data_IF_248194553327
#
_entry.id   IF_248194553327
#
_cell.length_a   1.000
_cell.length_b   1.000
_cell.length_c   1.000
_cell.angle_alpha   90.00
_cell.angle_beta   90.00
_cell.angle_gamma   90.00
#
_symmetry.space_group_name_H-M   'P 1'
#
loop_
_entity.id
_entity.type
_entity.pdbx_description
1 polymer ?
#
# COMPACT_ATOMS: atom_id res chain seq x y z
N UNK A 1 26.40 34.46 -7.60
CA UNK A 1 25.18 35.04 -6.89
C UNK A 1 24.20 33.85 -7.01
N UNK A 2 24.22 33.90 -8.76
CA UNK A 2 22.58 32.57 -8.85
C UNK A 2 23.25 30.99 -8.41
N UNK A 3 24.35 30.67 -8.61
CA UNK A 3 24.49 29.58 -7.97
C UNK A 3 24.51 29.14 -6.70
N UNK A 4 24.51 30.35 -5.93
CA UNK A 4 24.50 29.67 -4.34
C UNK A 4 23.00 29.88 -4.03
N UNK A 5 21.94 30.58 -4.28
CA UNK A 5 20.55 30.27 -4.50
C UNK A 5 19.73 29.45 -4.87
N UNK A 6 20.48 29.03 -5.59
CA UNK A 6 20.13 27.51 -6.30
C UNK A 6 20.52 26.43 -5.51
N UNK A 7 21.73 26.55 -5.20
CA UNK A 7 22.08 24.79 -4.20
C UNK A 7 21.43 25.54 -2.54
N UNK A 8 21.04 26.76 -2.32
CA UNK A 8 20.43 26.85 -1.20
C UNK A 8 18.77 26.59 -1.20
N UNK A 9 17.80 26.56 -2.05
CA UNK A 9 16.52 26.20 -2.56
C UNK A 9 16.91 24.54 -2.62
N UNK A 10 17.61 23.77 -3.05
CA UNK A 10 17.68 22.17 -3.43
C UNK A 10 17.52 21.96 -2.06
N UNK A 11 18.84 22.23 -0.85
CA UNK A 11 19.12 21.89 0.61
C UNK A 11 17.43 21.94 1.08
N UNK A 12 17.13 23.24 1.10
CA UNK A 12 15.87 23.07 1.25
C UNK A 12 14.81 22.40 1.28
N UNK A 13 14.81 22.06 -0.26
CA UNK A 13 13.51 20.81 -0.49
C UNK A 13 14.32 19.67 -0.17
N UNK A 14 15.37 19.53 0.07
CA UNK A 14 16.03 17.62 0.18
C UNK A 14 15.24 17.69 1.71
N UNK A 15 15.82 18.45 2.74
CA UNK A 15 15.96 18.49 3.79
C UNK A 15 14.18 18.56 4.59
N UNK A 16 13.32 19.04 3.57
CA UNK A 16 11.85 19.41 3.91
C UNK A 16 11.13 18.11 3.52
N UNK A 17 12.09 17.27 2.69
CA UNK A 17 11.59 15.71 2.35
C UNK A 17 11.98 14.94 3.53
N UNK A 18 12.55 15.22 3.61
CA UNK A 18 13.32 14.12 4.79
C UNK A 18 12.88 14.31 5.98
N UNK A 19 12.44 15.74 6.71
CA UNK A 19 11.73 16.30 7.84
C UNK A 19 10.07 15.01 7.85
N UNK A 20 9.72 15.18 6.75
CA UNK A 20 8.10 14.59 6.92
C UNK A 20 8.40 13.26 6.76
N UNK A 21 9.26 12.61 5.96
CA UNK A 21 9.89 11.07 6.16
C UNK A 21 10.05 10.56 7.57
N UNK A 22 11.42 11.71 8.30
CA UNK A 22 11.54 10.95 9.54
C UNK A 22 10.57 11.74 10.53
N UNK A 23 9.20 12.23 10.52
CA UNK A 23 8.52 12.50 11.48
C UNK A 23 7.41 11.31 10.81
N UNK A 24 7.24 10.76 9.93
CA UNK A 24 6.62 9.48 9.65
C UNK A 24 7.43 8.04 10.70
N UNK A 25 8.50 8.06 10.34
CA UNK A 25 9.42 7.02 11.11
C UNK A 25 9.12 7.30 12.53
N UNK A 26 9.05 8.52 12.94
CA UNK A 26 8.87 8.54 14.42
C UNK A 26 7.65 8.46 15.24
N UNK A 27 6.77 8.75 14.17
CA UNK A 27 5.20 8.26 15.09
C UNK A 27 4.94 6.94 15.16
N UNK A 28 5.16 6.24 13.86
CA UNK A 28 5.64 4.34 13.97
C UNK A 28 6.49 3.95 15.09
N UNK A 29 7.75 4.54 15.06
CA UNK A 29 8.82 4.06 16.30
C UNK A 29 7.86 4.50 17.87
N UNK A 30 7.14 5.77 17.82
CA UNK A 30 6.61 5.90 19.35
C UNK A 30 4.95 5.44 19.13
N UNK A 31 4.55 4.89 18.39
CA UNK A 31 3.18 4.41 18.72
C UNK A 31 2.73 3.46 19.64
N UNK A 32 2.00 3.95 20.56
CA UNK A 32 1.39 3.34 21.89
C UNK A 32 0.34 2.45 21.71
N UNK A 33 0.08 2.29 20.57
CA UNK A 33 -1.31 1.13 20.60
C UNK A 33 -0.67 0.07 19.91
N UNK A 34 0.40 -0.94 19.54
CA UNK A 34 0.42 -1.07 19.39
C UNK A 34 -0.15 -3.04 18.96
N UNK A 35 -0.09 -3.25 17.33
CA UNK A 35 -0.83 -4.38 16.75
C UNK A 35 0.17 -5.69 16.92
N UNK A 36 1.33 -5.74 16.92
CA UNK A 36 2.20 -6.56 16.78
C UNK A 36 1.68 -8.37 16.95
N UNK A 37 1.32 -8.08 18.25
CA UNK A 37 0.50 -9.71 18.35
C UNK A 37 -0.93 -9.80 17.66
N UNK A 38 -1.10 -9.43 15.90
CA UNK A 38 -2.50 -9.55 14.78
C UNK A 38 -1.79 -9.96 14.29
N UNK A 39 -2.96 -10.08 13.14
CA UNK A 39 -2.55 -10.74 11.94
C UNK A 39 -0.59 -10.55 11.32
N UNK A 40 0.07 -10.03 11.77
CA UNK A 40 1.58 -9.51 11.96
C UNK A 40 2.14 -10.80 12.33
N UNK A 41 2.04 -11.26 13.32
CA UNK A 41 2.49 -12.63 14.46
C UNK A 41 3.72 -13.29 13.56
N UNK A 42 2.85 -13.97 12.47
CA UNK A 42 3.28 -15.04 11.68
C UNK A 42 4.39 -14.69 10.64
N UNK A 43 4.06 -13.25 10.81
CA UNK A 43 5.13 -13.18 9.62
C UNK A 43 6.40 -12.90 9.12
N UNK A 44 6.78 -13.20 10.13
CA UNK A 44 8.70 -13.25 10.86
C UNK A 44 9.18 -14.06 11.19
N UNK A 45 8.68 -15.14 11.45
CA UNK A 45 8.42 -16.80 11.97
C UNK A 45 8.51 -17.45 10.49
N UNK A 46 7.53 -17.39 9.47
CA UNK A 46 8.13 -17.39 7.86
C UNK A 46 9.13 -16.88 7.32
N UNK A 47 9.69 -16.21 7.57
CA UNK A 47 10.75 -15.60 7.41
C UNK A 47 11.79 -16.19 7.56
N UNK A 48 11.52 -16.13 8.90
CA UNK A 48 13.03 -17.00 9.24
C UNK A 48 13.16 -18.36 8.47
N UNK A 49 11.51 -19.21 8.98
CA UNK A 49 11.62 -20.74 8.44
C UNK A 49 12.44 -20.77 7.11
N UNK A 50 11.79 -19.69 5.80
CA UNK A 50 12.51 -19.61 4.32
C UNK A 50 14.24 -19.80 4.78
N UNK A 51 14.12 -19.01 5.61
CA UNK A 51 16.31 -18.23 5.82
C UNK A 51 16.89 -20.28 6.29
N UNK A 52 16.31 -20.82 7.66
CA UNK A 52 16.86 -21.54 8.07
C UNK A 52 16.54 -22.73 7.22
N UNK A 53 15.67 -22.97 6.96
CA UNK A 53 14.92 -24.13 6.81
C UNK A 53 14.67 -24.78 5.01
N UNK A 54 14.41 -23.54 4.31
CA UNK A 54 14.09 -23.15 3.11
C UNK A 54 12.47 -23.77 2.81
N UNK A 55 11.82 -24.00 3.53
CA UNK A 55 10.66 -24.03 3.85
C UNK A 55 9.19 -22.85 4.33
N UNK A 56 8.28 -22.71 3.90
CA UNK A 56 7.04 -21.71 4.37
C UNK A 56 6.09 -22.31 5.31
N UNK A 57 6.70 -23.30 5.47
CA UNK A 57 5.70 -24.26 7.02
C UNK A 57 6.96 -23.83 8.16
N UNK A 58 5.72 -24.08 9.05
CA UNK A 58 5.77 -23.68 10.63
C UNK A 58 6.25 -24.99 11.78
N UNK A 59 6.19 -25.51 10.96
CA UNK A 59 6.53 -27.04 11.59
C UNK A 59 8.29 -27.80 12.54
N UNK A 60 8.87 -26.45 12.19
CA UNK A 60 9.98 -26.49 12.92
C UNK A 60 9.93 -25.49 14.37
N UNK A 61 8.78 -25.09 14.46
CA UNK A 61 8.50 -24.11 15.91
C UNK A 61 7.88 -25.27 16.95
N UNK A 62 8.49 -24.83 17.88
CA UNK A 62 7.81 -25.56 19.45
C UNK A 62 6.26 -25.31 19.30
N UNK A 63 5.39 -26.59 19.65
CA UNK A 63 3.71 -26.05 19.74
C UNK A 63 3.19 -25.10 20.28
N UNK A 64 4.08 -25.02 21.66
CA UNK A 64 3.86 -23.52 22.57
C UNK A 64 3.70 -22.23 21.52
N UNK A 65 5.20 -22.33 20.52
CA UNK A 65 4.59 -20.65 19.69
C UNK A 65 3.85 -21.29 18.67
N UNK A 66 3.42 -22.09 18.01
CA UNK A 66 2.53 -22.46 16.90
C UNK A 66 1.15 -22.06 17.65
N UNK A 67 0.88 -22.51 19.21
CA UNK A 67 -0.13 -22.22 19.88
C UNK A 67 -0.55 -21.09 20.53
N UNK A 68 0.35 -19.61 19.93
CA UNK A 68 -0.08 -18.19 20.10
C UNK A 68 -0.45 -17.72 19.02
N UNK A 69 -0.41 -18.77 18.06
CA UNK A 69 -0.84 -18.25 16.30
C UNK A 69 -2.26 -18.18 16.08
N UNK A 70 -2.42 -19.06 16.70
CA UNK A 70 -4.12 -19.52 17.02
C UNK A 70 -4.82 -19.62 15.65
N UNK A 71 -5.61 -18.95 15.05
CA UNK A 71 -6.56 -19.29 14.41
C UNK A 71 -5.55 -18.01 12.71
N UNK A 72 -4.39 -18.31 13.01
CA UNK A 72 -3.30 -17.83 12.37
C UNK A 72 -2.86 -18.74 11.16
N UNK A 73 -3.21 -19.72 11.90
CA UNK A 73 -2.66 -21.47 11.07
C UNK A 73 -3.46 -22.21 10.31
N UNK A 74 -3.27 -22.19 9.56
CA UNK A 74 -3.95 -23.23 8.49
C UNK A 74 -2.94 -25.01 8.54
N UNK A 75 -3.48 -25.81 8.07
CA UNK A 75 -3.07 -27.13 7.91
C UNK A 75 -3.28 -27.44 6.70
N UNK A 76 -1.80 -27.91 6.20
CA UNK A 76 -1.65 -27.92 4.76
C UNK A 76 -1.23 -29.25 4.33
N UNK A 77 -1.86 -30.49 4.45
CA UNK A 77 -1.22 -31.62 4.48
C UNK A 77 -0.44 -32.27 5.51
N UNK A 78 -1.27 -32.13 6.50
CA UNK A 78 -0.92 -31.93 7.99
C UNK A 78 0.41 -31.37 9.15
N UNK A 79 0.83 -30.22 7.78
CA UNK A 79 1.94 -29.10 8.72
C UNK A 79 1.22 -27.61 8.94
N UNK A 80 1.93 -27.00 9.50
CA UNK A 80 1.04 -25.81 10.17
C UNK A 80 1.69 -24.70 8.97
N UNK A 81 0.64 -23.90 8.18
CA UNK A 81 1.43 -23.24 7.29
C UNK A 81 0.91 -21.73 7.95
N UNK A 82 1.11 -20.80 7.66
CA UNK A 82 0.66 -19.54 8.44
C UNK A 82 0.07 -19.13 6.79
N UNK A 83 -2.09 -18.77 7.61
CA UNK A 83 -2.95 -18.00 7.19
C UNK A 83 -2.89 -17.21 5.66
N UNK A 84 -1.83 -16.11 6.24
CA UNK A 84 -1.97 -14.59 5.28
C UNK A 84 -0.93 -14.89 4.05
N UNK A 85 -1.27 -14.01 3.40
CA UNK A 85 0.04 -14.07 1.79
C UNK A 85 1.18 -14.05 2.42
N UNK A 86 1.96 -14.68 1.89
CA UNK A 86 3.92 -14.97 2.07
C UNK A 86 5.12 -13.39 1.47
N UNK A 87 4.16 -12.31 0.68
CA UNK A 87 4.84 -11.45 0.32
C UNK A 87 5.78 -10.17 1.62
N UNK A 88 4.49 -9.90 2.31
CA UNK A 88 5.04 -9.54 3.75
C UNK A 88 6.56 -10.27 4.46
N UNK A 89 6.85 -11.69 4.61
CA UNK A 89 7.75 -12.50 4.91
C UNK A 89 8.83 -12.44 3.57
N UNK A 90 8.25 -12.61 2.53
CA UNK A 90 9.66 -12.37 1.16
C UNK A 90 10.47 -10.87 1.29
N UNK A 91 9.59 -10.04 1.32
CA UNK A 91 10.00 -8.51 1.66
C UNK A 91 11.44 -8.21 2.95
N UNK A 92 10.64 -9.47 3.79
CA UNK A 92 11.66 -9.03 5.20
C UNK A 92 12.80 -10.01 5.32
N UNK A 93 13.24 -10.79 4.40
CA UNK A 93 14.06 -11.73 4.28
C UNK A 93 15.00 -10.80 4.14
N UNK A 94 15.75 -10.12 3.28
CA UNK A 94 17.08 -9.43 3.46
C UNK A 94 17.56 -8.71 4.72
N UNK A 95 16.51 -8.09 5.43
CA UNK A 95 16.40 -7.36 6.85
C UNK A 95 16.99 -8.32 7.48
N UNK A 96 15.75 -9.52 7.53
CA UNK A 96 16.36 -10.57 8.79
C UNK A 96 17.39 -10.99 8.40
N UNK A 97 18.06 -11.65 7.30
CA UNK A 97 19.07 -12.05 7.08
C UNK A 97 20.61 -11.08 7.80
N UNK A 98 20.00 -10.15 7.61
CA UNK A 98 21.43 -9.46 7.93
C UNK A 98 21.25 -9.10 9.46
N UNK A 99 20.22 -9.21 9.95
CA UNK A 99 20.11 -9.34 11.55
C UNK A 99 20.58 -10.52 12.57
N UNK A 100 20.36 -11.81 11.97
CA UNK A 100 20.90 -12.84 11.90
C UNK A 100 22.11 -13.07 12.00
N UNK A 101 22.94 -12.72 11.33
CA UNK A 101 24.04 -12.53 10.82
C UNK A 101 24.92 -11.64 11.96
N UNK A 102 23.71 -10.70 12.66
CA UNK A 102 24.66 -9.84 14.23
C UNK A 102 24.69 -10.82 14.94
N UNK A 103 23.73 -12.35 15.31
CA UNK A 103 23.41 -13.06 16.54
C UNK A 103 21.64 -12.65 16.86
N UNK A 104 21.02 -11.27 16.26
CA UNK A 104 19.95 -11.03 16.15
C UNK A 104 18.79 -11.66 16.19
N UNK A 105 17.95 -12.79 17.05
CA UNK A 105 16.57 -14.13 16.55
C UNK A 105 15.40 -12.95 16.57
N UNK A 106 14.70 -13.75 15.34
CA UNK A 106 13.31 -13.33 15.34
C UNK A 106 12.27 -13.26 16.45
N UNK A 107 12.66 -14.51 17.00
CA UNK A 107 11.48 -14.53 18.39
C UNK A 107 11.75 -13.87 19.68
N UNK A 108 13.00 -13.45 19.44
CA UNK A 108 13.11 -12.69 20.95
C UNK A 108 12.91 -10.90 20.30
N UNK A 109 12.97 -11.26 19.43
CA UNK A 109 13.14 -9.49 18.77
C UNK A 109 11.75 -9.23 17.74
N UNK A 110 10.59 -9.88 17.72
CA UNK A 110 9.92 -9.59 16.75
C UNK A 110 9.07 -8.71 16.82
N UNK A 111 8.70 -8.11 17.84
CA UNK A 111 8.00 -6.69 17.67
C UNK A 111 9.12 -5.60 17.48
N UNK A 112 10.54 -5.45 17.65
CA UNK A 112 11.19 -4.32 17.18
C UNK A 112 11.17 -4.60 15.55
N UNK A 113 11.54 -5.32 15.01
CA UNK A 113 11.94 -5.90 13.98
C UNK A 113 10.47 -5.80 12.94
N UNK A 114 8.95 -5.74 13.58
CA UNK A 114 8.13 -5.63 13.02
C UNK A 114 7.70 -3.82 12.97
N UNK A 115 8.17 -3.37 14.13
CA UNK A 115 8.04 -1.69 13.87
C UNK A 115 9.19 -1.21 12.99
N UNK A 116 10.41 -1.80 13.24
CA UNK A 116 11.51 -1.10 11.98
C UNK A 116 10.86 -1.33 10.67
N UNK A 117 10.49 -2.36 10.09
CA UNK A 117 10.11 -2.44 9.21
C UNK A 117 8.62 -1.57 8.69
N UNK A 118 7.68 -1.55 9.53
CA UNK A 118 6.63 -0.64 9.28
C UNK A 118 6.89 0.87 9.31
N UNK A 119 8.15 1.35 10.36
CA UNK A 119 8.56 2.48 10.01
C UNK A 119 9.57 2.83 8.59
N UNK A 120 10.05 1.94 7.94
CA UNK A 120 10.45 2.06 6.84
C UNK A 120 9.28 2.11 5.30
N UNK A 121 8.42 1.16 6.02
CA UNK A 121 7.11 1.36 4.65
C UNK A 121 6.56 2.83 5.20
N UNK A 122 6.66 3.28 5.95
CA UNK A 122 6.06 4.43 6.50
C UNK A 122 7.13 5.80 5.50
N UNK A 123 8.14 6.08 5.64
CA UNK A 123 9.11 6.49 5.05
C UNK A 123 9.02 6.66 3.44
N UNK A 124 8.99 4.88 3.34
CA UNK A 124 9.03 4.92 1.50
C UNK A 124 7.27 5.22 1.51
N UNK A 125 6.52 5.14 1.78
CA UNK A 125 4.67 5.83 1.41
C UNK A 125 5.23 7.57 0.99
N UNK A 126 5.46 7.93 2.10
CA UNK A 126 5.65 9.83 2.18
C UNK A 126 6.89 10.18 1.21
N UNK A 127 8.12 9.30 1.43
CA UNK A 127 8.42 9.49 -0.12
C UNK A 127 7.72 9.73 -1.50
N UNK A 128 7.30 8.27 -1.98
CA UNK A 128 6.43 7.89 -3.33
C UNK A 128 5.67 8.93 -3.35
N UNK A 129 4.84 8.88 -2.36
CA UNK A 129 3.35 10.53 -2.68
C UNK A 129 4.07 11.12 -2.92
N UNK A 130 5.00 11.99 -2.30
CA UNK A 130 5.75 13.29 -2.41
C UNK A 130 5.90 13.11 -4.18
N UNK A 131 6.80 12.36 -4.35
CA UNK A 131 7.54 11.68 -5.71
C UNK A 131 5.85 11.81 -6.71
N UNK A 132 5.37 10.79 -6.93
CA UNK A 132 3.82 11.00 -7.29
C UNK A 132 3.22 12.50 -7.71
N UNK A 133 2.82 13.08 -6.85
CA UNK A 133 2.36 14.39 -6.23
C UNK A 133 3.24 15.46 -7.25
N UNK A 134 4.87 15.57 -7.14
CA UNK A 134 5.37 16.04 -7.95
C UNK A 134 5.59 16.48 -9.23
N UNK A 135 4.93 14.44 -10.06
CA UNK A 135 5.15 14.60 -11.32
C UNK A 135 3.26 15.48 -12.26
N UNK A 136 2.75 16.03 -10.89
CA UNK A 136 1.59 17.26 -10.91
C UNK A 136 1.82 18.20 -10.78
N UNK A 137 2.44 18.66 -9.26
CA UNK A 137 2.13 20.06 -8.66
C UNK A 137 4.05 20.33 -8.07
N UNK A 138 3.94 21.42 -7.90
CA UNK A 138 4.51 22.02 -7.21
C UNK A 138 5.47 21.46 -6.03
N UNK A 139 6.57 21.85 -5.63
CA UNK A 139 7.32 21.57 -4.30
C UNK A 139 6.35 21.46 -2.85
N UNK A 140 5.96 22.25 -2.72
CA UNK A 140 5.66 22.71 -1.40
C UNK A 140 4.28 22.16 -1.34
N UNK A 141 3.02 21.95 -2.35
CA UNK A 141 1.89 21.45 -2.41
C UNK A 141 1.80 20.00 -2.50
N UNK A 142 2.88 19.12 -3.74
CA UNK A 142 3.18 18.24 -3.45
C UNK A 142 3.52 17.17 -1.79
N UNK A 143 4.79 18.42 -0.94
CA UNK A 143 4.95 17.33 -0.05
C UNK A 143 3.91 17.61 1.34
N UNK A 144 2.99 18.73 0.91
CA UNK A 144 2.03 18.99 2.46
C UNK A 144 0.64 17.86 1.65
N UNK A 145 0.45 17.41 0.44
CA UNK A 145 -0.45 16.71 0.29
C UNK A 145 0.15 15.30 0.51
N UNK A 146 1.27 14.77 0.26
CA UNK A 146 1.75 13.60 0.67
C UNK A 146 2.09 13.44 2.28
N UNK A 147 2.07 14.54 3.41
CA UNK A 147 2.17 14.72 4.77
C UNK A 147 0.40 14.33 5.05
N UNK A 148 -0.50 15.35 4.31
CA UNK A 148 -1.99 15.27 5.00
C UNK A 148 -2.48 13.70 4.54
N UNK A 149 -1.81 13.50 3.25
CA UNK A 149 -2.52 11.74 3.04
C UNK A 149 -2.37 10.96 3.89
N UNK A 150 -0.83 10.61 4.54
CA UNK A 150 -0.14 9.72 5.35
C UNK A 150 -1.15 10.09 6.98
N UNK A 151 -0.31 11.48 7.31
CA UNK A 151 -0.71 11.72 8.67
C UNK A 151 -2.11 11.50 9.16
N UNK A 152 -3.14 12.01 8.24
CA UNK A 152 -4.33 12.37 7.91
C UNK A 152 -5.51 10.73 8.00
N UNK A 153 -4.96 9.66 7.96
CA UNK A 153 -5.35 8.50 7.31
C UNK A 153 -5.06 7.55 8.01
N UNK A 154 -5.48 6.10 7.33
CA UNK A 154 -5.37 5.22 8.39
C UNK A 154 -4.15 4.31 7.74
N UNK A 155 -3.30 5.48 6.86
CA UNK A 155 -1.91 4.94 6.77
C UNK A 155 -0.71 5.23 8.03
N UNK A 156 -1.36 6.22 8.64
CA UNK A 156 -0.59 6.77 10.28
C UNK A 156 -1.21 5.69 11.53
N UNK A 157 -2.93 5.95 11.46
CA UNK A 157 -3.30 5.40 12.75
C UNK A 157 -3.66 3.72 12.51
N UNK A 158 -3.41 3.10 11.29
CA UNK A 158 -3.05 1.89 11.56
C UNK A 158 -2.30 0.76 11.13
N UNK A 159 -1.33 1.46 10.06
CA UNK A 159 0.16 1.57 9.35
C UNK A 159 1.02 1.11 10.51
N UNK A 160 0.94 2.71 11.16
CA UNK A 160 2.13 2.89 11.74
C UNK A 160 1.97 1.90 13.31
N UNK A 161 1.12 0.74 13.68
CA UNK A 161 0.91 0.05 14.69
C UNK A 161 1.75 -1.54 15.05
N UNK A 162 1.97 -2.04 13.30
CA UNK A 162 2.39 -3.54 13.59
C UNK A 162 2.96 -3.69 11.84
N UNK A 163 3.81 -4.86 11.62
CA UNK A 163 4.00 -4.69 10.00
C UNK A 163 2.70 -5.38 9.68
N UNK A 164 1.85 -4.56 8.97
CA UNK A 164 0.75 -4.89 8.13
C UNK A 164 0.85 -5.59 6.67
N UNK A 165 0.43 -6.53 6.37
CA UNK A 165 0.60 -6.84 4.94
C UNK A 165 0.39 -5.41 3.89
N UNK A 166 -1.00 -4.29 4.25
CA UNK A 166 -1.01 -2.69 4.04
C UNK A 166 -0.36 -1.93 3.74
N UNK A 167 1.04 -2.20 4.96
CA UNK A 167 2.37 -1.35 4.63
C UNK A 167 3.02 -1.22 3.06
N UNK A 168 3.39 -2.48 3.26
CA UNK A 168 3.86 -2.99 1.96
C UNK A 168 3.17 -2.60 0.61
N UNK A 169 1.70 -3.19 0.53
CA UNK A 169 0.71 -3.28 -0.21
C UNK A 169 0.85 -1.20 -0.76
N UNK A 170 0.31 -0.59 0.05
CA UNK A 170 0.32 0.57 -0.09
C UNK A 170 2.30 1.65 -1.12
N UNK A 171 3.40 1.06 -0.15
CA UNK A 171 4.33 1.34 -0.87
C UNK A 171 4.50 0.76 -2.30
N UNK A 172 3.95 -0.65 -2.52
CA UNK A 172 4.25 -1.47 -3.92
C UNK A 172 2.72 -0.64 -4.73
N UNK A 173 2.26 -0.48 -4.23
CA UNK A 173 0.87 0.33 -5.25
C UNK A 173 1.26 1.63 -5.57
N UNK A 174 1.82 2.61 -4.44
CA UNK A 174 2.39 4.16 -4.68
C UNK A 174 3.66 3.69 -5.72
N UNK A 175 4.55 2.93 -5.53
CA UNK A 175 5.73 2.88 -7.08
C UNK A 175 4.95 1.92 -8.39
N UNK A 176 3.81 1.70 -8.04
CA UNK A 176 3.16 0.92 -9.32
C UNK A 176 2.40 2.69 -10.04
N UNK A 177 2.06 2.88 -9.21
CA UNK A 177 1.02 4.32 -9.97
C UNK A 177 2.32 5.51 -10.15
N UNK A 178 3.11 5.47 -9.18
CA UNK A 178 4.30 6.01 -9.96
C UNK A 178 5.18 6.40 -11.51
N UNK A 179 5.21 4.68 -11.38
CA UNK A 179 6.25 3.85 -12.37
C UNK A 179 4.82 4.53 -13.74
N UNK A 180 3.48 3.95 -13.49
CA UNK A 180 2.79 4.32 -14.75
C UNK A 180 2.65 5.62 -15.28
N UNK A 181 2.95 7.04 -14.50
CA UNK A 181 2.63 7.77 -14.94
C UNK A 181 3.81 8.27 -15.34
N UNK A 182 4.96 7.93 -14.94
CA UNK A 182 6.46 8.02 -16.00
C UNK A 182 6.17 7.62 -17.12
N UNK A 183 5.94 6.52 -17.14
CA UNK A 183 5.57 5.38 -18.60
C UNK A 183 4.50 6.22 -19.34
N UNK A 184 3.21 6.49 -19.08
CA UNK A 184 2.63 7.48 -19.91
C UNK A 184 2.84 9.48 -20.04
N UNK A 185 3.18 9.82 -18.93
CA UNK A 185 3.22 11.07 -19.36
C UNK A 185 4.81 11.33 -20.00
N UNK A 186 5.55 10.44 -19.92
CA UNK A 186 7.42 10.74 -20.61
C UNK A 186 7.46 9.38 -21.91
N UNK A 187 6.23 8.95 -21.85
CA UNK A 187 6.25 7.78 -23.15
C UNK A 187 7.53 6.83 -23.22
N UNK A 188 8.38 6.82 -21.73
CA UNK A 188 9.12 6.25 -21.38
C UNK A 188 8.95 4.36 -21.57
N UNK A 189 10.06 4.14 -21.98
CA UNK A 189 9.76 1.96 -21.97
C UNK A 189 10.44 1.47 -20.73
N UNK A 190 11.67 2.02 -19.85
CA UNK A 190 12.16 1.78 -19.16
C UNK A 190 11.23 1.31 -17.86
N UNK A 191 9.93 1.94 -17.53
CA UNK A 191 9.22 1.40 -16.26
C UNK A 191 8.67 0.64 -16.45
N UNK A 192 8.09 -0.03 -17.58
CA UNK A 192 7.20 -0.93 -18.25
C UNK A 192 7.76 -2.41 -17.59
N UNK A 193 9.16 -3.05 -17.33
CA UNK A 193 9.87 -4.45 -16.76
C UNK A 193 9.27 -3.81 -14.86
N UNK A 194 10.08 -3.12 -14.70
CA UNK A 194 9.93 -2.66 -13.45
C UNK A 194 8.60 -2.80 -12.84
N UNK A 195 7.51 -1.89 -13.66
CA UNK A 195 5.98 -1.89 -13.12
C UNK A 195 5.47 -3.32 -12.87
N UNK A 196 5.93 -4.29 -13.81
CA UNK A 196 5.52 -5.84 -13.90
C UNK A 196 5.68 -6.49 -12.57
N UNK A 197 7.33 -6.67 -12.40
CA UNK A 197 7.81 -6.94 -11.32
C UNK A 197 6.89 -6.07 -10.00
N UNK A 198 6.54 -5.23 -9.41
CA UNK A 198 6.30 -4.33 -8.48
C UNK A 198 4.86 -4.50 -8.64
N UNK A 199 4.04 -4.81 -9.26
CA UNK A 199 2.78 -5.40 -9.48
C UNK A 199 2.72 -6.96 -9.13
N UNK A 200 3.26 -7.37 -10.00
CA UNK A 200 3.33 -8.77 -9.16
C UNK A 200 3.76 -9.16 -7.64
N UNK A 201 4.61 -8.23 -7.11
CA UNK A 201 5.03 -8.17 -6.26
C UNK A 201 3.93 -7.89 -5.09
N UNK A 202 3.39 -6.99 -5.39
CA UNK A 202 2.01 -6.24 -4.59
C UNK A 202 0.74 -7.61 -4.78
N UNK A 203 0.95 -8.58 -5.65
CA UNK A 203 0.05 -9.30 -5.58
C UNK A 203 0.37 -10.51 -4.77
N UNK A 204 1.60 -10.78 -4.25
CA UNK A 204 2.09 -11.42 -3.51
C UNK A 204 1.90 -11.02 -2.61
N UNK A 205 1.86 -9.93 -1.98
CA UNK A 205 1.80 -9.16 -0.65
C UNK A 205 0.09 -8.71 -0.35
N UNK A 206 -0.09 -8.76 -1.64
CA UNK A 206 -2.26 -8.80 -0.98
C UNK A 206 -2.91 -9.01 -2.83
N UNK A 207 -3.27 -9.68 -2.63
CA UNK A 207 -4.15 -10.68 -3.68
C UNK A 207 -5.29 -9.12 -4.16
N UNK A 208 -5.61 -8.64 -3.07
CA UNK A 208 -6.88 -7.00 -2.99
C UNK A 208 -5.67 -6.12 -4.06
N UNK A 209 -4.95 -6.52 -4.93
CA UNK A 209 -4.77 -5.79 -5.64
C UNK A 209 -4.74 -5.89 -6.98
N UNK A 210 -5.31 -7.14 -7.11
CA UNK A 210 -5.65 -7.50 -8.34
C UNK A 210 -6.35 -6.42 -9.22
N UNK A 211 -7.51 -5.16 -9.03
CA UNK A 211 -7.49 -4.76 -9.71
C UNK A 211 -7.30 -3.63 -9.94
N UNK A 212 -5.81 -3.00 -8.94
CA UNK A 212 -5.15 -2.31 -9.89
C UNK A 212 -4.28 -2.31 -10.99
N UNK A 213 -4.15 -3.78 -10.48
CA UNK A 213 -2.84 -4.51 -11.78
C UNK A 213 -3.89 -4.33 -13.03
N UNK A 214 -5.43 -4.64 -12.88
CA UNK A 214 -5.72 -4.41 -14.27
C UNK A 214 -6.40 -3.17 -14.59
N UNK A 215 -6.78 -2.30 -13.60
CA UNK A 215 -6.48 -0.96 -13.88
C UNK A 215 -5.28 -0.39 -14.82
N UNK A 216 -4.30 -0.35 -14.23
CA UNK A 216 -3.34 -0.41 -15.17
C UNK A 216 -3.18 -0.43 -16.27
N UNK A 217 -3.53 -2.25 -16.72
CA UNK A 217 -3.34 -2.35 -18.24
C UNK A 217 -4.49 -1.51 -18.89
N UNK A 218 -5.70 -1.45 -18.28
CA UNK A 218 -6.54 -0.98 -18.82
C UNK A 218 -6.34 0.63 -18.96
N UNK A 219 -5.15 1.58 -18.23
CA UNK A 219 -5.27 2.53 -18.53
C UNK A 219 -3.63 2.40 -19.52
N UNK A 220 -2.83 1.70 -19.73
CA UNK A 220 -1.78 1.31 -20.84
C UNK A 220 -2.85 1.01 -22.06
N UNK A 221 -4.02 0.34 -22.17
CA UNK A 221 -4.20 0.01 -23.25
C UNK A 221 -5.32 1.35 -24.01
N UNK A 222 -5.57 1.97 -23.09
CA UNK A 222 -6.00 3.46 -23.28
C UNK A 222 -5.33 4.56 -24.26
N UNK A 223 -4.33 4.63 -23.71
CA UNK A 223 -3.28 5.40 -23.93
C UNK A 223 -1.60 4.95 -24.50
N UNK A 224 -1.56 3.92 -24.52
CA UNK A 224 -0.26 3.37 -25.57
C UNK A 224 -0.22 1.37 -25.23
N UNK A 225 -1.54 0.98 -26.20
CA UNK A 225 -1.86 -0.32 -26.46
C UNK A 225 -0.58 -1.48 -26.53
N UNK A 226 0.66 -1.08 -26.52
CA UNK A 226 1.40 -1.68 -27.22
C UNK A 226 2.41 -2.24 -25.82
N UNK A 227 2.29 -0.90 -25.06
CA UNK A 227 2.93 -1.08 -23.42
C UNK A 227 1.82 -1.90 -22.48
N UNK A 228 0.30 -1.72 -22.96
CA UNK A 228 -0.61 -2.56 -22.30
C UNK A 228 -0.61 -4.07 -22.49
N UNK A 229 -0.24 -4.84 -23.53
CA UNK A 229 0.23 -5.79 -24.30
C UNK A 229 1.40 -6.43 -23.30
N UNK A 230 2.86 -5.13 -23.51
CA UNK A 230 3.64 -6.03 -22.95
C UNK A 230 3.88 -6.49 -21.36
N UNK A 231 2.98 -5.45 -20.53
CA UNK A 231 2.72 -5.48 -18.97
C UNK A 231 1.25 -6.58 -18.88
N UNK A 232 0.74 -6.73 -19.96
CA UNK A 232 -0.57 -7.92 -19.08
C UNK A 232 0.72 -8.99 -19.88
N UNK A 233 0.98 -9.56 -20.68
CA UNK A 233 2.01 -10.40 -21.29
C UNK A 233 3.30 -10.83 -20.07
N UNK A 234 3.74 -9.88 -19.41
CA UNK A 234 4.38 -9.76 -18.36
C UNK A 234 3.98 -10.45 -16.57
N UNK A 235 2.63 -9.73 -16.46
CA UNK A 235 2.03 -10.18 -15.33
C UNK A 235 1.05 -11.67 -15.80
N UNK A 236 0.85 -12.31 -16.78
CA UNK A 236 0.20 -13.77 -17.51
C UNK A 236 1.32 -14.31 -17.03
N UNK A 237 2.79 -14.02 -17.14
CA UNK A 237 4.52 -15.00 -16.72
C UNK A 237 4.55 -14.95 -15.67
N UNK A 238 4.41 -13.76 -15.21
CA UNK A 238 4.80 -13.34 -13.46
C UNK A 238 3.54 -14.68 -12.54
N UNK A 239 2.44 -14.27 -12.95
CA UNK A 239 1.17 -15.21 -12.24
C UNK A 239 1.89 -16.51 -12.72
N UNK A 240 2.05 -17.15 -13.90
CA UNK A 240 2.47 -18.39 -14.16
C UNK A 240 3.32 -19.20 -13.39
N UNK A 241 4.26 -17.94 -13.11
CA UNK A 241 5.56 -18.20 -11.95
C UNK A 241 4.85 -18.23 -10.72
N UNK A 242 4.24 -17.63 -10.02
CA UNK A 242 4.21 -17.78 -8.82
C UNK A 242 3.36 -18.75 -8.57
N UNK A 243 2.45 -18.94 -9.32
CA UNK A 243 1.23 -20.29 -9.57
C UNK A 243 2.47 -21.37 -9.23
N UNK A 244 3.16 -21.89 -10.51
CA UNK A 244 4.71 -23.66 -10.20
C UNK A 244 4.85 -22.91 -9.09
N UNK A 245 5.78 -21.62 -8.21
CA UNK A 245 6.51 -21.59 -7.00
C UNK A 245 5.29 -22.35 -5.60
N UNK A 246 4.28 -21.80 -5.75
CA UNK A 246 3.44 -21.71 -4.78
C UNK A 246 2.71 -23.81 -4.57
N UNK A 247 2.83 -24.51 -5.92
CA UNK A 247 2.60 -25.73 -6.45
C UNK A 247 3.48 -26.12 -5.30
N UNK A 248 4.89 -26.35 -5.63
CA UNK A 248 6.11 -26.62 -5.50
C UNK A 248 6.36 -26.67 -3.89
N UNK A 249 6.10 -25.45 -3.37
CA UNK A 249 6.02 -25.38 -2.41
C UNK A 249 4.73 -26.09 -1.10
N UNK A 250 4.06 -25.82 -1.36
CA UNK A 250 2.70 -26.18 -0.91
C UNK A 250 1.80 -27.62 -1.66
N UNK A 251 2.04 -28.15 -2.78
CA UNK A 251 1.43 -28.67 -3.21
C UNK A 251 -0.21 -28.04 -3.58
N UNK A 252 -0.14 -26.71 -3.56
CA UNK A 252 -1.40 -26.40 -3.73
C UNK A 252 -1.09 -25.43 -4.83
N UNK A 253 -2.28 -25.37 -5.94
CA UNK A 253 -1.97 -23.62 -7.15
C UNK A 253 -2.61 -22.61 -6.64
N UNK A 254 -3.03 -22.09 -5.41
CA UNK A 254 -3.39 -21.21 -5.16
C UNK A 254 -2.95 -21.43 -3.44
N UNK A 255 -2.64 -20.23 -2.43
CA UNK A 255 -3.25 -20.33 -0.97
C UNK A 255 -4.39 -20.10 -0.62
N UNK A 256 -4.97 -20.85 0.25
CA UNK A 256 -6.37 -20.35 0.86
C UNK A 256 -6.92 -18.93 1.03
N UNK A 257 -6.25 -18.08 1.42
CA UNK A 257 -6.08 -16.92 1.31
C UNK A 257 -6.98 -15.98 0.22
N UNK A 258 -5.97 -16.54 -1.50
CA UNK A 258 -6.39 -16.28 -2.47
C UNK A 258 -7.86 -16.80 -2.99
N UNK A 259 -8.28 -17.55 -2.67
CA UNK A 259 -9.61 -18.75 -3.20
C UNK A 259 -11.11 -17.61 -2.77
N UNK A 260 -12.03 -17.66 -3.76
CA UNK A 260 -13.26 -16.51 -4.07
C UNK A 260 -14.10 -16.93 -2.43
N UNK A 261 -14.05 -18.13 -1.79
CA UNK A 261 -14.54 -18.60 -0.92
C UNK A 261 -14.65 -17.14 0.38
N UNK A 262 -13.41 -16.59 0.51
CA UNK A 262 -13.08 -15.71 1.71
C UNK A 262 -13.94 -14.63 1.52
N UNK A 263 -14.97 -14.58 0.26
CA UNK A 263 -15.96 -13.45 0.04
C UNK A 263 -17.21 -13.80 0.19
N UNK A 264 -17.73 -14.88 0.40
CA UNK A 264 -18.86 -14.98 0.92
C UNK A 264 -19.31 -15.32 2.38
N UNK A 265 -20.47 -14.52 2.16
CA UNK A 265 -21.43 -14.51 3.54
C UNK A 265 -21.06 -13.18 4.79
N UNK A 266 -20.59 -11.96 3.50
CA UNK A 266 -21.07 -10.56 4.37
C UNK A 266 -22.06 -10.18 4.05
N UNK A 267 -22.52 -9.11 5.15
CA UNK A 267 -23.63 -8.66 5.10
C UNK A 267 -23.57 -7.23 4.08
N UNK A 268 -23.76 -7.35 2.94
CA UNK A 268 -23.06 -6.29 1.99
C UNK A 268 -23.70 -5.01 2.20
N UNK A 269 -24.96 -4.62 2.51
CA UNK A 269 -25.41 -3.11 2.60
C UNK A 269 -24.72 -2.80 3.55
N UNK A 270 -24.46 -3.42 5.39
CA UNK A 270 -23.95 -2.82 6.10
C UNK A 270 -22.84 -2.92 6.14
N UNK A 271 -21.81 -3.66 5.68
CA UNK A 271 -20.44 -3.71 5.57
C UNK A 271 -19.97 -2.20 4.33
N UNK A 272 -20.81 -2.08 3.29
CA UNK A 272 -20.61 -1.44 2.34
C UNK A 272 -20.69 0.13 2.73
N UNK A 273 -21.85 0.60 3.68
CA UNK A 273 -22.31 1.83 4.42
C UNK A 273 -21.34 1.94 5.56
N UNK A 274 -21.19 0.91 6.59
CA UNK A 274 -20.57 0.76 7.40
C UNK A 274 -18.69 1.41 7.14
N UNK A 275 -18.06 1.05 5.86
CA UNK A 275 -16.72 1.30 5.49
C UNK A 275 -16.78 2.56 4.72
N UNK A 276 -17.90 3.12 4.69
CA UNK A 276 -17.73 4.59 4.01
C UNK A 276 -17.72 5.32 5.23
N UNK A 277 -19.41 5.42 5.97
CA UNK A 277 -19.54 6.72 6.89
C UNK A 277 -19.82 6.05 8.52
N UNK A 278 -19.10 4.80 8.99
CA UNK A 278 -19.16 4.33 10.29
C UNK A 278 -18.87 5.53 11.12
N UNK A 279 -18.84 5.07 12.38
CA UNK A 279 -17.98 6.46 12.94
C UNK A 279 -16.58 5.16 13.55
N UNK A 280 -16.62 4.27 13.54
CA UNK A 280 -15.73 2.92 13.70
C UNK A 280 -14.94 2.63 12.38
N UNK A 281 -15.79 2.83 11.33
CA UNK A 281 -14.94 2.33 10.40
C UNK A 281 -15.05 3.21 8.82
N UNK A 282 -15.48 4.19 9.23
CA UNK A 282 -15.82 5.09 7.60
C UNK A 282 -14.87 5.36 7.12
N UNK A 283 -14.42 5.10 5.97
CA UNK A 283 -13.60 5.84 5.47
C UNK A 283 -13.72 7.30 5.34
N UNK A 284 -15.01 7.43 5.04
CA UNK A 284 -15.18 9.25 4.83
C UNK A 284 -14.73 9.87 6.24
N UNK A 285 -15.12 9.63 7.72
CA UNK A 285 -15.05 9.92 8.97
C UNK A 285 -13.87 9.93 9.28
N UNK A 286 -13.00 8.75 9.26
CA UNK A 286 -11.44 8.88 9.43
C UNK A 286 -10.67 10.16 8.40
N UNK A 287 -11.18 10.09 7.14
CA UNK A 287 -10.68 10.85 6.08
C UNK A 287 -11.46 11.86 5.62
N UNK A 288 -12.29 13.06 5.95
CA UNK A 288 -13.42 13.96 5.78
C UNK A 288 -13.03 14.58 4.46
N UNK A 289 -11.14 15.14 4.74
CA UNK A 289 -10.76 15.31 3.36
C UNK A 289 -11.19 14.80 1.88
N UNK A 290 -11.11 14.08 1.99
CA UNK A 290 -11.62 12.95 0.20
C UNK A 290 -12.66 13.53 0.17
N UNK A 291 -13.48 14.21 0.58
CA UNK A 291 -14.60 14.87 0.65
C UNK A 291 -14.77 16.00 -0.63
N UNK A 292 -13.50 16.55 -0.52
CA UNK A 292 -12.72 17.34 -1.26
C UNK A 292 -12.56 17.16 -2.92
N UNK A 293 -12.15 15.78 -3.06
CA UNK A 293 -11.52 15.20 -4.43
C UNK A 293 -12.84 15.40 -5.66
N UNK A 294 -14.09 14.68 -5.18
CA UNK A 294 -15.11 15.56 -5.96
C UNK A 294 -15.63 16.73 -6.55
N UNK A 295 -14.97 17.84 -5.40
CA UNK A 295 -15.10 18.87 -5.79
C UNK A 295 -14.02 19.46 -6.54
N UNK A 296 -12.53 19.00 -6.80
CA UNK A 296 -11.62 19.29 -7.54
C UNK A 296 -11.87 18.60 -8.65
N UNK A 297 -12.74 17.38 -8.82
CA UNK A 297 -12.92 16.99 -10.54
C UNK A 297 -13.75 18.15 -11.25
N UNK A 298 -14.95 18.44 -10.18
CA UNK A 298 -15.94 19.11 -10.84
C UNK A 298 -15.16 20.67 -10.86
N UNK A 299 -14.31 21.59 -10.49
CA UNK A 299 -13.79 22.78 -10.78
C UNK A 299 -13.16 22.69 -11.92
N UNK A 300 -12.25 21.58 -12.42
CA UNK A 300 -11.25 21.61 -12.92
C UNK A 300 -12.00 21.30 -14.56
N UNK A 301 -13.24 21.05 -14.63
CA UNK A 301 -14.14 20.97 -15.80
C UNK A 301 -13.35 20.03 -17.38
N UNK A 302 -11.81 20.07 -17.21
CA UNK A 302 -11.44 19.52 -18.39
C UNK A 302 -10.07 19.06 -18.08
N UNK A 303 -10.07 17.63 -18.45
CA UNK A 303 -8.75 17.05 -18.28
C UNK A 303 -8.17 16.42 -19.59
N UNK A 304 -6.96 16.97 -19.55
CA UNK A 304 -6.32 15.50 -20.83
C UNK A 304 -7.01 14.30 -20.89
N UNK A 305 -5.99 13.19 -21.89
CA UNK A 305 -6.97 12.06 -21.83
C UNK A 305 -5.92 11.30 -20.61
N UNK A 306 -4.83 11.82 -20.71
CA UNK A 306 -4.09 11.23 -19.46
C UNK A 306 -4.06 10.97 -18.39
N UNK A 307 -4.60 12.71 -17.98
CA UNK A 307 -5.34 12.91 -16.61
C UNK A 307 -6.25 11.97 -15.92
N UNK A 308 -7.67 12.41 -17.03
CA UNK A 308 -9.18 11.88 -17.40
C UNK A 308 -8.58 10.53 -16.69
N UNK A 309 -7.46 9.39 -17.36
CA UNK A 309 -7.35 7.95 -17.17
C UNK A 309 -6.65 8.01 -15.84
N UNK A 310 -6.46 8.66 -15.88
CA UNK A 310 -5.83 8.56 -14.19
C UNK A 310 -6.25 8.59 -12.59
N UNK A 311 -7.00 9.57 -13.11
CA UNK A 311 -8.45 9.82 -12.21
C UNK A 311 -9.47 8.82 -12.18
N UNK A 312 -9.63 8.11 -12.97
CA UNK A 312 -10.79 7.13 -13.36
C UNK A 312 -10.38 5.83 -12.73
N UNK A 313 -8.91 5.79 -13.00
CA UNK A 313 -8.15 4.92 -12.52
C UNK A 313 -7.79 4.59 -10.56
N UNK A 314 -7.49 5.92 -9.77
CA UNK A 314 -8.01 6.30 -8.83
C UNK A 314 -8.84 7.04 -8.23
N UNK A 315 -10.17 6.25 -8.93
CA UNK A 315 -11.33 6.55 -8.05
C UNK A 315 -12.02 4.61 -8.54
N UNK A 316 -11.91 4.26 -9.44
CA UNK A 316 -12.35 2.70 -9.86
C UNK A 316 -11.89 1.54 -9.18
N UNK A 317 -10.76 1.72 -9.03
CA UNK A 317 -10.07 0.68 -7.69
C UNK A 317 -10.31 0.42 -6.73
N UNK A 318 -10.29 1.58 -5.93
CA UNK A 318 -10.98 2.18 -4.95
C UNK A 318 -12.58 1.64 -4.28
N UNK A 319 -13.49 2.01 -5.79
CA UNK A 319 -14.81 1.39 -5.90
C UNK A 319 -14.78 0.11 -5.98
N UNK A 320 -13.81 -0.61 -6.39
CA UNK A 320 -14.24 -2.04 -7.03
C UNK A 320 -13.97 -3.10 -5.46
N UNK A 321 -12.33 -2.56 -5.15
CA UNK A 321 -11.95 -2.63 -3.50
C UNK A 321 -13.25 -2.91 -2.48
N UNK A 322 -14.00 -1.82 -2.66
CA UNK A 322 -15.09 -1.26 -1.12
C UNK A 322 -15.87 -2.80 -1.91
N UNK A 323 -16.40 -2.62 -2.99
CA UNK A 323 -17.37 -3.36 -2.98
C UNK A 323 -16.88 -4.99 -2.74
N UNK A 324 -15.89 -5.33 -2.93
CA UNK A 324 -15.32 -6.72 -3.15
C UNK A 324 -14.99 -6.72 -1.59
N UNK A 325 -14.22 -6.31 -0.32
CA UNK A 325 -14.56 -6.25 0.98
C UNK A 325 -15.88 -5.80 1.67
N UNK A 326 -16.68 -5.53 1.20
CA UNK A 326 -18.34 -5.28 1.48
C UNK A 326 -19.16 -6.86 1.61
N UNK A 327 -18.27 -7.54 0.66
CA UNK A 327 -18.47 -9.00 0.63
C UNK A 327 -18.11 -10.26 1.62
N UNK A 328 -17.00 -9.41 2.05
CA UNK A 328 -15.73 -10.38 3.20
C UNK A 328 -16.85 -10.67 4.58
N UNK A 329 -16.92 -11.69 4.60
CA UNK A 329 -17.41 -11.80 6.22
C UNK A 329 -17.11 -10.66 7.04
N UNK A 330 -15.81 -10.79 7.81
CA UNK A 330 -14.85 -10.07 8.72
C UNK A 330 -14.68 -7.97 8.14
N UNK A 331 -15.29 -8.03 7.24
CA UNK A 331 -15.59 -6.61 6.60
C UNK A 331 -15.14 -5.57 7.63
N UNK A 332 -15.17 -5.62 9.03
CA UNK A 332 -14.57 -4.54 9.55
C UNK A 332 -13.10 -4.60 10.07
N UNK A 333 -12.09 -5.66 9.82
CA UNK A 333 -11.01 -5.66 9.53
C UNK A 333 -10.38 -6.04 11.38
N UNK A 334 -11.17 -6.29 11.62
CA UNK A 334 -10.92 -7.00 13.07
C UNK A 334 -10.26 -5.89 14.41
N UNK A 335 -9.52 -6.25 14.70
CA UNK A 335 -9.22 -5.29 16.15
C UNK A 335 -8.85 -4.03 15.78
N UNK A 336 -8.20 -3.57 14.57
CA UNK A 336 -7.29 -2.58 13.85
C UNK A 336 -8.64 -1.12 13.90
N UNK A 337 -7.69 -0.17 14.07
CA UNK A 337 -8.09 1.06 14.55
C UNK A 337 -8.87 1.97 13.45
N UNK A 338 -9.81 2.16 12.89
CA UNK A 338 -10.61 3.02 11.73
C UNK A 338 -10.44 2.14 10.66
N UNK A 339 -10.72 2.72 9.31
CA UNK A 339 -11.11 1.63 8.04
C UNK A 339 -9.26 1.03 7.48
N UNK A 340 -9.32 0.17 8.46
CA UNK A 340 -8.11 -0.65 7.82
C UNK A 340 -8.05 -1.33 6.52
N UNK A 341 -9.22 -1.99 6.24
CA UNK A 341 -9.10 -2.67 5.24
C UNK A 341 -9.38 -1.52 4.09
N UNK A 342 -9.42 -0.49 4.19
CA UNK A 342 -9.48 0.47 2.97
C UNK A 342 -8.28 1.33 2.68
N UNK A 343 -7.23 1.05 3.69
CA UNK A 343 -5.87 1.52 3.72
C UNK A 343 -5.33 1.08 2.62
N UNK A 344 -5.48 -0.03 1.84
CA UNK A 344 -5.22 -0.42 0.49
C UNK A 344 -5.18 0.52 -0.86
N UNK A 345 -6.54 1.15 -0.98
CA UNK A 345 -6.71 1.72 -1.61
C UNK A 345 -6.34 3.53 -1.61
N UNK A 346 -5.83 3.90 -0.75
CA UNK A 346 -5.39 4.96 -0.07
C UNK A 346 -4.69 5.63 -1.52
N UNK A 347 -3.68 4.79 -2.16
CA UNK A 347 -2.59 5.68 -2.79
C UNK A 347 -3.28 5.65 -4.40
N UNK A 348 -4.58 5.38 -4.58
CA UNK A 348 -5.26 4.88 -5.54
C UNK A 348 -6.40 6.96 -5.17
N UNK A 349 -6.79 6.70 -4.23
CA UNK A 349 -7.40 8.66 -3.93
C UNK A 349 -6.67 9.49 -4.21
N UNK A 350 -5.47 9.39 -3.52
CA UNK A 350 -4.38 10.19 -3.58
C UNK A 350 -3.88 10.40 -5.35
N UNK A 351 -3.42 9.21 -6.25
CA UNK A 351 -3.34 9.81 -7.49
C UNK A 351 -4.76 10.47 -8.06
N UNK A 352 -6.28 10.10 -7.30
CA UNK A 352 -7.06 11.04 -7.99
C UNK A 352 -7.08 12.47 -7.45
N UNK A 353 -6.63 12.61 -6.51
CA UNK A 353 -7.08 13.55 -5.81
C UNK A 353 -5.24 14.51 -6.69
N UNK A 354 -4.07 14.60 -7.15
CA UNK A 354 -2.72 15.03 -7.25
C UNK A 354 -3.34 15.38 -8.92
N UNK A 355 -3.99 14.00 -9.57
CA UNK A 355 -4.27 14.51 -10.76
C UNK A 355 -5.51 15.32 -11.37
N UNK A 356 -6.08 15.21 -10.54
CA UNK A 356 -7.34 16.23 -10.29
C UNK A 356 -7.20 17.76 -10.05
N UNK A 357 -6.04 18.29 -9.13
CA UNK A 357 -5.69 18.86 -8.74
C UNK A 357 -5.49 20.15 -9.82
N UNK A 358 -6.08 21.44 -9.64
CA UNK A 358 -5.81 22.28 -10.25
C UNK A 358 -4.39 22.95 -10.62
N UNK A 359 -4.22 23.20 -12.18
CA UNK A 359 -3.01 23.51 -12.71
C UNK A 359 -2.84 24.69 -12.06
N UNK A 360 -3.82 25.76 -12.41
CA UNK A 360 -4.08 27.35 -12.38
C UNK A 360 -4.48 28.01 -10.97
N UNK A 361 -4.23 27.19 -10.15
CA UNK A 361 -4.49 27.46 -8.65
C UNK A 361 -3.04 29.04 -8.47
N UNK A 362 -3.74 30.26 -8.51
CA UNK A 362 -2.92 31.04 -7.84
C UNK A 362 -2.15 30.68 -6.57
N UNK A 363 -0.90 30.97 -5.99
CA UNK A 363 0.12 31.00 -4.92
C UNK A 363 -0.62 30.71 -3.74
N UNK A 364 -2.07 31.70 -3.93
CA UNK A 364 -2.48 31.91 -2.39
C UNK A 364 -4.20 30.81 -2.68
N UNK A 365 -4.63 30.59 -3.96
CA UNK A 365 -5.53 29.85 -4.12
C UNK A 365 -4.85 28.11 -3.36
N UNK A 366 -3.53 27.95 -3.98
CA UNK A 366 -3.20 26.84 -3.50
C UNK A 366 -2.84 26.22 -1.85
N UNK A 367 -2.60 27.43 -1.43
CA UNK A 367 -2.46 27.52 0.21
C UNK A 367 -3.68 27.44 0.88
N UNK A 368 -4.84 28.29 0.19
CA UNK A 368 -5.72 27.94 1.14
C UNK A 368 -6.25 26.73 0.91
N UNK A 369 -6.50 26.15 -0.17
CA UNK A 369 -6.78 24.49 -0.60
C UNK A 369 -5.87 23.83 0.27
N UNK A 370 -4.48 23.90 0.50
CA UNK A 370 -3.52 22.79 1.50
C UNK A 370 -4.19 23.02 3.29
N UNK A 371 -4.29 24.28 3.25
CA UNK A 371 -4.86 24.64 4.29
C UNK A 371 -6.43 24.07 5.04
N UNK A 372 -7.44 24.38 3.96
CA UNK A 372 -8.60 23.50 3.88
C UNK A 372 -8.55 21.91 4.46
N UNK A 373 -7.87 21.35 3.19
CA UNK A 373 -7.09 20.40 3.52
C UNK A 373 -6.27 19.67 4.49
N UNK A 374 -5.79 20.12 5.50
CA UNK A 374 -4.91 20.02 6.27
C UNK A 374 -5.97 20.08 7.94
N UNK A 375 -6.37 21.34 7.60
CA UNK A 375 -7.88 21.66 8.66
C UNK A 375 -9.06 20.45 8.43
N UNK A 376 -9.18 19.58 7.65
CA UNK A 376 -10.25 18.68 7.39
C UNK A 376 -9.52 16.98 7.92
N UNK A 377 -8.17 16.88 7.73
CA UNK A 377 -7.20 16.63 8.19
C UNK A 377 -6.73 16.02 9.52
N UNK A 378 -6.82 16.96 10.11
CA UNK A 378 -6.46 17.08 11.83
C UNK A 378 -8.17 16.93 12.64
#
# INVERSE_FOLDING_TARGET
VVSIASGFSHVVRVGSVAAVCAAAVIVTLTAVNRMTDSDAMGTLLVTESILERGTVFLDGYYPDVLTTLANRIEYVDGRPAYLFPLGTSLIALPVVAVLKSFGIGVLQHDHEIQIALAATAAALSVLLMYLLARRFLGHWTALALAGVFWFGTSLASTGATALWSHDFAAVLSLLSLLLLVVAVQDRRRWPLPLLVVVLAAGLVVRPQLAPLAVGVVVVLALLWWRAAVAVCAGLLGAGAALLVANHAATGRWLPSYYLPQRLEGGEFWTALTANLVSPARGLVVFSPFLLVVPLLIYRRRRFDRTDGALIVLGLAWPLVHLIAISRFPHWWGGWGFGPRLMMDVLPGLFLATVAAWPRSVTTWGSRLAVAAFALLAG
#
